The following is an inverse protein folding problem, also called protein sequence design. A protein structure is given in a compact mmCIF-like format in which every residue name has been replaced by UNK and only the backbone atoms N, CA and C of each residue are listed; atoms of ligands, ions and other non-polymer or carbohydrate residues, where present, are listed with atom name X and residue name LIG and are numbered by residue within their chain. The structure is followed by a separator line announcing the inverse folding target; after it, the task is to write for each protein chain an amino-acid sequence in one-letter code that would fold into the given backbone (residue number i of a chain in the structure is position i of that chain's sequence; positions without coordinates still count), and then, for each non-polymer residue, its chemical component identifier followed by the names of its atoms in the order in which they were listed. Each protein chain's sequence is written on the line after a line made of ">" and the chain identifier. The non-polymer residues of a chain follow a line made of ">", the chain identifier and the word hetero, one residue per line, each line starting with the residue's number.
data_IF_156167760569
#
_entry.id   IF_156167760569
#
_cell.length_a   1.000
_cell.length_b   1.000
_cell.length_c   1.000
_cell.angle_alpha   90.00
_cell.angle_beta   90.00
_cell.angle_gamma   90.00
#
_symmetry.space_group_name_H-M   'P 1'
#
loop_
_entity.id
_entity.type
_entity.pdbx_description
1 polymer ?
#
# COMPACT_ATOMS: atom_id res chain seq x y z
N UNK A 1 3.68 24.94 -15.52
CA UNK A 1 2.61 23.83 -15.36
C UNK A 1 1.95 22.97 -15.73
N UNK A 2 2.58 21.90 -14.97
CA UNK A 2 1.22 20.30 -14.82
C UNK A 2 2.19 20.28 -13.56
N UNK A 3 1.34 19.55 -12.68
CA UNK A 3 1.51 19.15 -11.33
C UNK A 3 1.72 17.85 -11.43
N UNK A 4 2.56 17.66 -10.29
CA UNK A 4 3.20 16.22 -9.78
C UNK A 4 1.75 15.94 -9.10
N UNK A 5 1.31 14.66 -9.29
CA UNK A 5 0.15 14.72 -8.59
C UNK A 5 0.36 13.52 -7.48
N UNK A 6 -0.05 14.20 -6.65
CA UNK A 6 -0.04 13.62 -4.94
C UNK A 6 -0.64 12.59 -4.99
N UNK A 7 -0.12 11.31 -5.34
CA UNK A 7 -0.48 10.21 -5.01
C UNK A 7 -0.45 9.92 -3.65
N UNK A 8 -1.65 10.05 -3.04
CA UNK A 8 -2.19 9.90 -1.77
C UNK A 8 -1.96 9.43 -0.78
N UNK A 9 -0.80 9.51 0.36
CA UNK A 9 -0.82 8.60 1.56
C UNK A 9 -2.17 8.99 2.38
N UNK A 10 -3.22 7.77 2.24
CA UNK A 10 -4.38 7.77 2.59
C UNK A 10 -4.57 6.28 3.45
N UNK A 11 -3.98 7.12 5.19
CA UNK A 11 -3.87 6.23 6.36
C UNK A 11 -2.71 6.66 7.09
N UNK A 12 -2.78 7.63 8.06
CA UNK A 12 -1.61 8.24 8.92
C UNK A 12 -1.37 6.89 9.80
N UNK A 13 -0.32 6.75 10.12
CA UNK A 13 1.04 6.76 11.12
C UNK A 13 0.23 5.85 11.95
N UNK A 14 -0.53 5.39 12.45
CA UNK A 14 -1.52 4.46 13.44
C UNK A 14 -2.28 3.25 12.93
N UNK A 15 -2.78 2.85 11.62
CA UNK A 15 -3.04 1.96 11.06
C UNK A 15 -2.38 0.14 11.51
N UNK A 16 -2.67 -0.39 12.31
CA UNK A 16 -1.98 -1.12 12.49
C UNK A 16 -1.67 -2.70 11.40
N UNK A 17 -2.03 -2.21 10.36
CA UNK A 17 -1.98 -2.99 9.22
C UNK A 17 -1.84 -2.04 7.62
N UNK A 18 -0.33 -2.21 6.91
CA UNK A 18 -0.40 -2.02 5.88
C UNK A 18 -0.10 -2.49 4.99
N UNK A 19 -0.87 -2.64 3.71
CA UNK A 19 -0.97 -3.11 2.41
C UNK A 19 -0.42 -2.39 1.61
N UNK A 20 0.59 -2.93 1.26
CA UNK A 20 1.38 -2.65 -0.01
C UNK A 20 1.15 -3.05 -1.23
N UNK A 21 0.90 -2.35 -2.51
CA UNK A 21 0.34 -2.87 -3.97
C UNK A 21 1.04 -2.15 -4.78
N UNK A 22 1.23 -2.96 -5.63
CA UNK A 22 1.41 -2.63 -6.99
C UNK A 22 0.74 -1.57 -7.72
N UNK A 23 0.76 -0.13 -7.92
CA UNK A 23 0.06 1.15 -8.04
C UNK A 23 0.00 1.29 -9.57
N UNK A 24 0.51 0.70 -10.54
CA UNK A 24 0.07 0.45 -11.99
C UNK A 24 -0.41 -1.04 -12.41
N UNK A 25 -1.35 -2.06 -11.47
CA UNK A 25 -1.58 -2.90 -11.67
C UNK A 25 -2.83 -3.08 -11.36
N UNK A 26 -3.89 -2.53 -12.46
CA UNK A 26 -5.33 -2.61 -12.34
C UNK A 26 -5.62 -3.57 -11.22
N UNK A 27 -5.55 -5.08 -11.14
CA UNK A 27 -6.11 -6.00 -10.28
C UNK A 27 -6.03 -5.41 -9.00
N UNK A 28 -4.80 -5.46 -8.48
CA UNK A 28 -4.15 -4.85 -7.27
C UNK A 28 -4.71 -3.17 -7.09
N UNK A 29 -5.17 -2.64 -7.60
CA UNK A 29 -5.74 -1.36 -7.60
C UNK A 29 -7.70 -1.59 -7.42
N UNK A 30 -8.09 -2.36 -7.97
CA UNK A 30 -9.26 -2.23 -7.82
C UNK A 30 -9.42 -3.35 -6.08
N UNK A 31 -8.49 -4.74 -6.09
CA UNK A 31 -8.28 -4.93 -4.79
C UNK A 31 -8.38 -4.13 -3.50
N UNK A 32 -7.48 -3.02 -3.92
CA UNK A 32 -7.46 -2.20 -2.62
C UNK A 32 -8.40 -1.30 -2.37
N UNK A 33 -9.08 -0.74 -3.66
CA UNK A 33 -9.88 0.18 -3.34
C UNK A 33 -11.29 -0.81 -2.88
N UNK A 34 -11.72 -1.83 -3.19
CA UNK A 34 -13.08 -2.53 -2.52
C UNK A 34 -12.37 -2.49 -0.85
N UNK A 35 -11.01 -2.78 -0.51
CA UNK A 35 -11.05 -3.00 0.53
C UNK A 35 -10.95 -1.68 1.57
N UNK A 36 -11.03 -0.83 0.97
CA UNK A 36 -10.78 0.69 1.38
C UNK A 36 -12.04 0.87 1.47
N UNK A 37 -13.42 1.07 0.66
CA UNK A 37 -14.61 0.79 0.91
C UNK A 37 -14.97 0.35 2.30
N UNK A 38 -14.49 -0.89 2.39
CA UNK A 38 -14.89 -1.99 3.60
C UNK A 38 -14.51 -0.99 4.62
N UNK A 39 -12.96 -0.72 4.61
CA UNK A 39 -12.38 -0.22 6.07
C UNK A 39 -12.81 1.02 6.84
N UNK A 40 -14.16 1.05 7.46
CA UNK A 40 -14.27 2.26 8.51
C UNK A 40 -13.83 2.53 9.77
N UNK A 41 -13.29 1.51 10.11
CA UNK A 41 -12.23 1.69 11.46
C UNK A 41 -10.77 2.07 10.73
N UNK A 42 -10.56 2.52 9.79
CA UNK A 42 -9.14 3.09 9.40
C UNK A 42 -7.98 1.52 9.76
N UNK A 43 -8.42 0.65 9.40
CA UNK A 43 -7.45 -0.87 10.01
C UNK A 43 -5.83 -0.76 9.33
N UNK A 44 -6.06 0.01 8.27
CA UNK A 44 -5.33 -0.64 6.95
C UNK A 44 -4.38 1.01 6.57
N UNK A 45 -3.40 1.00 6.39
CA UNK A 45 -2.30 2.14 5.40
C UNK A 45 -2.59 1.52 3.93
N UNK A 46 -2.93 2.04 3.71
CA UNK A 46 -2.44 0.98 1.61
C UNK A 46 -1.79 2.13 1.23
N UNK A 47 -0.67 1.82 0.64
CA UNK A 47 0.43 2.65 -0.13
C UNK A 47 0.90 2.16 -1.45
N UNK A 48 1.19 2.67 -2.31
CA UNK A 48 1.77 1.75 -3.23
C UNK A 48 3.30 1.47 -3.38
N UNK A 49 3.85 0.25 -3.90
CA UNK A 49 5.33 0.25 -3.65
C UNK A 49 6.06 1.19 -4.68
N UNK A 50 6.00 1.74 -5.17
CA UNK A 50 6.37 3.12 -6.87
C UNK A 50 6.68 4.28 -5.39
N UNK A 51 6.20 4.15 -4.31
CA UNK A 51 5.83 5.87 -3.64
C UNK A 51 6.82 5.68 -2.62
N UNK A 52 7.95 7.14 -2.53
CA UNK A 52 9.08 7.52 -1.92
C UNK A 52 9.16 6.44 -0.78
N UNK A 53 10.21 6.44 -0.43
CA UNK A 53 10.39 5.35 0.55
C UNK A 53 10.10 4.38 1.27
N UNK A 54 8.98 3.35 0.76
CA UNK A 54 7.97 2.14 0.52
C UNK A 54 8.77 0.98 0.56
N UNK A 55 9.88 0.57 -0.78
CA UNK A 55 10.49 -0.29 -0.45
C UNK A 55 11.75 -0.35 0.44
N UNK A 56 12.40 0.77 0.95
CA UNK A 56 13.29 0.79 1.74
C UNK A 56 12.29 0.79 3.24
N UNK A 57 11.48 1.23 3.54
CA UNK A 57 10.41 0.59 4.59
C UNK A 57 10.04 -0.98 4.91
N UNK A 58 10.03 -1.52 3.74
CA UNK A 58 9.78 -2.76 3.84
C UNK A 58 11.13 -3.68 3.10
N UNK A 59 12.54 -3.68 3.27
CA UNK A 59 13.40 -4.62 2.67
C UNK A 59 13.35 -5.53 2.44
N UNK A 60 12.53 -6.70 3.29
CA UNK A 60 12.47 -8.23 2.79
C UNK A 60 11.73 -8.86 1.90
N UNK A 61 10.64 -7.33 1.61
CA UNK A 61 9.62 -7.83 0.14
C UNK A 61 10.41 -7.31 -0.88
N UNK A 62 10.64 -8.30 -2.10
CA UNK A 62 10.92 -8.21 -3.25
C UNK A 62 9.92 -7.32 -4.27
N UNK A 63 10.74 -6.96 -4.90
CA UNK A 63 10.05 -6.00 -5.89
C UNK A 63 8.75 -7.04 -6.57
N UNK A 64 9.79 -7.83 -7.19
CA UNK A 64 8.84 -8.96 -7.82
C UNK A 64 7.26 -9.15 -6.68
N UNK A 65 7.69 -9.89 -5.40
CA UNK A 65 6.08 -10.17 -4.33
C UNK A 65 4.74 -8.86 -5.02
N UNK A 66 5.96 -7.48 -5.01
CA UNK A 66 4.51 -6.78 -5.43
C UNK A 66 3.84 -6.67 -6.43
N UNK A 67 4.69 -6.59 -7.32
CA UNK A 67 3.69 -7.20 -8.80
C UNK A 67 2.91 -8.43 -8.65
N UNK A 68 3.43 -9.03 -8.11
CA UNK A 68 2.70 -10.95 -8.47
C UNK A 68 1.38 -10.66 -7.15
N UNK A 69 1.62 -9.82 -5.97
CA UNK A 69 0.18 -9.49 -4.96
C UNK A 69 -0.05 -8.46 -4.68
N UNK A 70 -0.65 -8.69 -3.66
CA UNK A 70 -0.93 -7.42 -2.77
C UNK A 70 -0.73 -7.57 -1.10
N UNK A 71 0.42 -6.92 -0.51
CA UNK A 71 0.83 -7.77 0.52
C UNK A 71 0.24 -6.92 1.77
N UNK A 72 -0.30 -8.05 2.66
CA UNK A 72 -0.86 -7.72 4.14
C UNK A 72 0.71 -7.62 4.92
N UNK A 73 0.92 -6.14 6.03
CA UNK A 73 2.13 -6.76 7.09
C UNK A 73 1.21 -6.09 8.02
N UNK A 74 1.38 -6.99 9.21
CA UNK A 74 1.17 -6.58 10.68
C UNK A 74 1.94 -5.16 11.15
N UNK A 75 1.42 -5.30 12.53
CA UNK A 75 2.37 -3.99 13.04
C UNK A 75 3.46 -4.57 13.60
N UNK A 76 3.60 -6.14 13.83
CA UNK A 76 4.98 -6.19 13.95
C UNK A 76 5.98 -6.34 12.60
N UNK A 77 5.35 -5.96 11.63
CA UNK A 77 6.17 -6.47 10.40
C UNK A 77 5.93 -7.59 9.94
N UNK A 78 5.15 -8.33 10.54
CA UNK A 78 4.82 -10.24 9.93
C UNK A 78 3.69 -10.30 9.21
N UNK A 79 3.98 -10.86 8.14
CA UNK A 79 3.49 -11.51 6.59
C UNK A 79 2.15 -12.29 6.86
#
# INVERSE_FOLDING_TARGET
>A
MSGVGDAAVTGAGDAPYTLVYDGECAVCIRSVNALRNRDRDGRFEMVAYQSEGVMARFPAISRREFTESVQLIGPDGER
#
